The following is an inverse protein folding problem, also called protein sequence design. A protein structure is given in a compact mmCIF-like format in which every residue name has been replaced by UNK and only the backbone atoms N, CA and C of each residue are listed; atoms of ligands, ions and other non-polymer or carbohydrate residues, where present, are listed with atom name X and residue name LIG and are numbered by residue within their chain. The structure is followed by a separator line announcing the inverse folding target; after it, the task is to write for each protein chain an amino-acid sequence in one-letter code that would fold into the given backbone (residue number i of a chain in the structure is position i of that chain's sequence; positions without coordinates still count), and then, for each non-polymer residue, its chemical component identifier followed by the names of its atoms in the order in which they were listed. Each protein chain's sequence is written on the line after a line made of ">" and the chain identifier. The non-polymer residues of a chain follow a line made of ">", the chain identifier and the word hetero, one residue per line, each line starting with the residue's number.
data_IF_853171862001
#
_entry.id   IF_853171862001
#
_cell.length_a   1.000
_cell.length_b   1.000
_cell.length_c   1.000
_cell.angle_alpha   90.00
_cell.angle_beta   90.00
_cell.angle_gamma   90.00
#
_symmetry.space_group_name_H-M   'P 1'
#
loop_
_entity.id
_entity.type
_entity.pdbx_description
1 polymer ?
#
# COMPACT_ATOMS: atom_id res chain seq x y z
N UNK A 1 -23.82 -27.12 6.12
CA UNK A 1 -23.36 -25.91 6.76
C UNK A 1 -24.42 -25.40 7.06
N UNK A 2 -24.56 -25.04 8.52
CA UNK A 2 -25.75 -24.38 9.39
C UNK A 2 -25.29 -22.83 8.51
N UNK A 3 -26.89 -22.41 8.51
CA UNK A 3 -26.76 -20.71 8.04
C UNK A 3 -26.51 -20.73 9.33
N UNK A 4 -25.85 -19.30 9.34
CA UNK A 4 -25.69 -17.99 9.62
C UNK A 4 -25.68 -17.88 11.31
N UNK A 5 -24.90 -18.79 11.97
CA UNK A 5 -24.19 -17.59 13.31
C UNK A 5 -23.64 -16.73 13.02
N UNK A 6 -24.31 -15.22 13.10
CA UNK A 6 -24.35 -13.95 13.27
C UNK A 6 -23.02 -14.03 14.39
N UNK A 7 -22.25 -13.67 14.19
CA UNK A 7 -20.93 -13.42 15.11
C UNK A 7 -21.33 -11.87 15.59
N UNK A 8 -21.72 -11.81 16.59
CA UNK A 8 -22.30 -10.59 17.99
C UNK A 8 -21.22 -9.66 17.90
N UNK A 9 -20.60 -10.02 17.74
CA UNK A 9 -19.22 -8.93 18.07
C UNK A 9 -19.14 -8.07 16.99
N UNK A 10 -19.35 -8.58 15.65
CA UNK A 10 -18.55 -7.81 14.47
C UNK A 10 -18.32 -6.45 14.40
N UNK A 11 -19.93 -5.59 14.63
CA UNK A 11 -19.97 -4.09 14.87
C UNK A 11 -18.81 -3.48 15.80
N UNK A 12 -18.45 -4.12 16.94
CA UNK A 12 -17.59 -3.83 18.12
C UNK A 12 -16.16 -4.30 17.29
N UNK A 13 -15.95 -5.60 16.66
CA UNK A 13 -14.83 -5.19 16.21
C UNK A 13 -14.48 -4.51 15.11
N UNK A 14 -15.25 -4.59 14.10
CA UNK A 14 -14.82 -2.98 12.87
C UNK A 14 -14.87 -1.59 13.22
N UNK A 15 -15.51 -1.11 14.42
CA UNK A 15 -15.32 -0.27 15.38
C UNK A 15 -13.21 0.15 15.70
N UNK A 16 -13.01 -0.82 16.48
CA UNK A 16 -11.96 -1.22 17.25
C UNK A 16 -10.83 -1.38 16.25
N UNK A 17 -11.07 -1.82 15.38
CA UNK A 17 -10.12 -2.52 13.80
C UNK A 17 -10.12 -1.12 13.16
N UNK A 18 -11.19 -0.18 13.39
CA UNK A 18 -11.04 0.98 12.55
C UNK A 18 -10.02 1.99 13.67
N UNK A 19 -10.32 1.51 14.76
CA UNK A 19 -9.42 2.98 15.41
C UNK A 19 -7.94 2.49 15.60
N UNK A 20 -8.04 1.59 15.83
CA UNK A 20 -6.16 0.63 15.79
C UNK A 20 -5.31 0.98 14.82
N UNK A 21 -6.08 0.66 13.11
CA UNK A 21 -5.53 1.28 12.08
C UNK A 21 -5.13 2.59 11.66
N UNK A 22 -5.85 3.41 12.19
CA UNK A 22 -6.33 4.72 12.07
C UNK A 22 -4.91 5.22 12.98
N UNK A 23 -4.40 4.90 14.15
CA UNK A 23 -3.26 4.84 14.93
C UNK A 23 -1.98 4.26 14.41
N UNK A 24 -2.18 3.41 13.81
CA UNK A 24 -0.79 2.38 13.11
C UNK A 24 -0.61 2.84 11.82
N UNK A 25 -1.68 3.48 10.96
CA UNK A 25 -1.03 4.33 10.04
C UNK A 25 -1.09 5.12 10.20
N UNK A 26 -1.60 6.53 11.00
CA UNK A 26 -0.63 7.77 11.82
C UNK A 26 0.56 7.91 12.11
N UNK A 27 0.75 6.43 13.17
CA UNK A 27 2.10 6.75 13.27
C UNK A 27 3.09 5.82 11.92
N UNK A 28 2.52 4.83 11.35
CA UNK A 28 3.53 4.78 10.43
C UNK A 28 4.02 6.28 8.86
N UNK A 29 3.31 6.87 8.98
CA UNK A 29 3.00 7.89 7.63
C UNK A 29 3.72 9.52 8.66
N UNK A 30 3.45 9.27 9.77
CA UNK A 30 4.53 9.96 10.82
C UNK A 30 5.66 9.88 11.08
N UNK A 31 6.70 8.73 11.14
CA UNK A 31 7.63 8.73 10.69
C UNK A 31 8.48 8.35 9.33
N UNK A 32 7.64 7.66 8.57
CA UNK A 32 8.09 6.85 7.33
C UNK A 32 8.53 8.08 5.93
N UNK A 33 7.61 8.72 6.15
CA UNK A 33 7.82 10.25 5.06
C UNK A 33 8.42 10.53 5.01
N UNK A 34 9.19 11.20 6.57
CA UNK A 34 9.98 12.52 6.68
C UNK A 34 11.91 11.46 6.73
N UNK A 35 11.92 10.16 6.41
CA UNK A 35 13.01 9.38 6.43
C UNK A 35 14.16 10.09 5.68
N UNK A 36 13.70 10.61 4.07
CA UNK A 36 14.63 11.23 3.59
C UNK A 36 15.66 12.40 4.55
N UNK A 37 14.89 13.32 5.00
CA UNK A 37 14.92 14.42 6.05
C UNK A 37 15.75 13.83 7.12
N UNK A 38 15.66 12.74 7.60
CA UNK A 38 16.23 12.32 8.94
C UNK A 38 17.59 11.60 8.28
N UNK A 39 17.98 11.00 7.20
CA UNK A 39 19.34 11.02 7.08
C UNK A 39 20.38 12.08 6.26
N UNK A 40 19.90 13.27 6.57
CA UNK A 40 20.72 14.62 6.33
C UNK A 40 20.37 14.79 7.41
N UNK A 41 19.17 15.44 8.78
CA UNK A 41 19.72 16.47 9.35
C UNK A 41 20.25 15.60 10.86
N UNK A 42 20.07 14.41 11.04
CA UNK A 42 20.13 13.24 12.36
C UNK A 42 21.43 12.62 11.85
N UNK A 43 21.28 12.13 10.70
CA UNK A 43 22.95 11.46 10.27
C UNK A 43 23.71 11.66 9.41
N UNK A 44 24.00 13.34 8.59
CA UNK A 44 24.69 14.29 8.54
C UNK A 44 25.00 14.00 7.07
N UNK A 45 23.94 13.17 6.27
CA UNK A 45 24.18 12.53 5.03
C UNK A 45 24.05 13.89 4.32
N UNK A 46 24.26 14.98 3.56
CA UNK A 46 24.24 16.28 3.19
C UNK A 46 24.25 16.09 1.26
N UNK A 47 25.01 14.85 1.27
CA UNK A 47 24.93 14.29 -0.19
C UNK A 47 23.75 14.05 -0.63
N UNK A 48 22.56 15.07 -1.75
CA UNK A 48 21.14 14.25 -2.54
C UNK A 48 21.50 12.69 -2.68
N UNK A 49 23.05 12.52 -3.16
CA UNK A 49 23.10 11.29 -4.14
C UNK A 49 23.31 9.92 -3.31
N UNK A 50 23.98 10.08 -2.10
CA UNK A 50 24.40 9.36 -1.41
C UNK A 50 23.33 9.38 -0.36
N UNK A 51 22.28 10.09 -0.10
CA UNK A 51 21.18 10.08 0.64
C UNK A 51 19.71 9.38 -0.32
N UNK A 52 20.08 9.62 -1.73
CA UNK A 52 19.20 8.79 -2.30
C UNK A 52 19.40 7.30 -2.57
N UNK A 53 20.60 6.64 -2.30
CA UNK A 53 20.86 5.31 -1.90
C UNK A 53 20.46 4.85 -0.49
N UNK A 54 20.85 5.50 0.14
CA UNK A 54 20.12 5.22 1.41
C UNK A 54 18.69 4.80 1.71
N UNK A 55 18.19 5.83 0.97
CA UNK A 55 16.71 5.88 0.93
C UNK A 55 15.74 5.00 0.23
N UNK A 56 16.77 4.67 -0.75
CA UNK A 56 16.54 3.38 -1.65
C UNK A 56 16.56 2.15 -0.98
N UNK A 57 17.82 1.55 -0.29
CA UNK A 57 18.33 0.60 0.77
C UNK A 57 17.03 0.35 2.22
N UNK A 58 16.60 1.46 2.41
CA UNK A 58 15.69 1.19 3.59
C UNK A 58 14.28 0.80 3.17
N UNK A 59 13.61 1.54 1.96
CA UNK A 59 12.69 1.73 1.73
C UNK A 59 12.81 -0.26 1.12
N UNK A 60 13.72 -0.62 0.20
CA UNK A 60 13.87 -2.04 -0.26
C UNK A 60 13.83 -3.50 1.12
N UNK A 61 14.54 -3.49 1.99
CA UNK A 61 14.76 -3.81 3.07
C UNK A 61 13.31 -3.34 3.67
N UNK A 62 12.68 -2.43 3.73
CA UNK A 62 11.29 -2.71 4.30
C UNK A 62 10.39 -3.56 3.52
N UNK A 63 10.60 -3.15 2.06
CA UNK A 63 9.64 -4.34 1.19
C UNK A 63 9.88 -5.75 1.60
N UNK A 64 11.38 -5.84 1.26
CA UNK A 64 11.79 -7.02 1.51
C UNK A 64 11.43 -8.21 2.82
N UNK A 65 11.80 -7.47 4.22
CA UNK A 65 11.16 -7.74 5.28
C UNK A 65 9.54 -8.00 4.91
N UNK A 66 8.83 -6.89 4.70
CA UNK A 66 7.52 -7.60 4.77
C UNK A 66 7.01 -8.81 3.84
N UNK A 67 7.37 -9.09 2.20
CA UNK A 67 7.27 -9.51 1.79
C UNK A 67 7.61 -11.44 2.22
N UNK A 68 9.03 -11.17 2.84
CA UNK A 68 9.45 -12.59 3.36
C UNK A 68 8.49 -13.36 4.51
N UNK A 69 8.35 -12.35 5.38
CA UNK A 69 7.77 -12.56 6.47
C UNK A 69 6.59 -12.84 6.50
N UNK A 70 5.44 -11.95 5.73
CA UNK A 70 4.08 -11.97 5.58
C UNK A 70 3.30 -13.23 5.71
N UNK A 71 3.77 -14.34 4.73
CA UNK A 71 3.57 -15.37 4.47
C UNK A 71 3.47 -16.28 5.68
N UNK A 72 4.06 -16.39 6.44
CA UNK A 72 5.17 -16.91 7.39
C UNK A 72 3.87 -16.20 8.44
N UNK A 73 3.86 -15.27 8.57
CA UNK A 73 2.98 -14.80 9.82
C UNK A 73 1.51 -15.41 9.53
N UNK A 74 1.01 -15.15 8.20
CA UNK A 74 0.09 -15.62 7.65
C UNK A 74 -0.32 -17.00 8.17
N UNK A 75 0.69 -17.97 8.04
CA UNK A 75 0.70 -19.20 8.54
C UNK A 75 0.42 -19.31 10.05
N UNK A 76 1.22 -18.47 10.78
CA UNK A 76 0.88 -18.81 12.27
C UNK A 76 -0.30 -18.35 12.56
N UNK A 77 -0.75 -17.29 12.05
CA UNK A 77 -2.19 -16.74 12.47
C UNK A 77 -3.24 -17.72 12.09
N UNK A 78 -3.15 -18.83 11.74
CA UNK A 78 -4.09 -19.89 11.50
C UNK A 78 -4.30 -20.72 13.05
N UNK A 79 -2.83 -21.07 13.15
CA UNK A 79 -2.55 -21.53 14.52
C UNK A 79 -2.61 -21.02 15.64
N UNK A 80 -2.49 -19.38 15.67
CA UNK A 80 -1.91 -19.08 17.18
C UNK A 80 -3.68 -17.68 17.51
N UNK A 81 -3.95 -17.78 16.23
CA UNK A 81 -5.21 -17.14 16.20
C UNK A 81 -4.43 -15.74 15.33
N UNK A 82 -5.68 -14.80 14.91
CA UNK A 82 -5.44 -13.30 14.38
C UNK A 82 -4.80 -12.18 15.23
N UNK A 83 -6.20 -12.32 16.42
CA UNK A 83 -5.49 -11.39 17.71
C UNK A 83 -4.43 -11.22 17.96
N UNK A 84 -3.53 -12.57 18.62
CA UNK A 84 -2.26 -12.50 18.85
C UNK A 84 -1.03 -11.53 17.66
N UNK A 85 -1.84 -12.27 16.25
CA UNK A 85 -0.44 -11.71 15.24
C UNK A 85 -0.75 -9.44 15.31
N UNK A 86 -1.77 -9.58 15.66
CA UNK A 86 -2.14 -7.87 15.63
C UNK A 86 -1.01 -7.28 16.70
N UNK A 87 -1.70 -8.13 17.52
CA UNK A 87 -0.95 -7.57 18.95
C UNK A 87 0.35 -7.62 19.61
N UNK A 88 0.95 -8.68 18.90
CA UNK A 88 2.97 -8.91 18.31
C UNK A 88 3.27 -7.79 17.61
N UNK A 89 2.34 -7.65 16.06
CA UNK A 89 2.76 -6.26 15.10
C UNK A 89 2.56 -5.25 15.83
N UNK A 90 1.92 -4.71 16.38
CA UNK A 90 1.21 -3.68 17.36
C UNK A 90 2.84 -3.19 18.39
N UNK A 91 2.94 -3.97 19.46
CA UNK A 91 3.32 -3.58 20.26
C UNK A 91 5.27 -3.59 20.57
N UNK A 92 5.61 -4.76 18.91
CA UNK A 92 6.88 -4.56 18.51
C UNK A 92 7.11 -3.73 18.05
N UNK A 93 6.30 -3.00 16.81
CA UNK A 93 6.50 -1.80 16.93
C UNK A 93 6.66 -0.41 17.13
N UNK A 94 5.84 -0.80 18.49
CA UNK A 94 6.08 0.41 19.30
C UNK A 94 7.01 0.29 19.93
N UNK A 95 7.89 -0.19 20.22
CA UNK A 95 9.50 -0.60 20.72
C UNK A 95 10.48 -0.03 19.43
N UNK A 96 10.52 -0.62 18.77
CA UNK A 96 11.24 -0.51 17.44
C UNK A 96 11.22 1.07 17.10
N UNK A 97 9.78 1.91 16.74
CA UNK A 97 9.89 3.03 16.11
C UNK A 97 10.69 4.09 17.05
N UNK A 98 10.54 4.28 18.17
CA UNK A 98 11.37 5.04 19.13
C UNK A 98 13.08 4.86 19.31
N UNK A 99 13.21 3.58 19.15
CA UNK A 99 14.98 2.67 18.97
C UNK A 99 14.96 3.99 17.60
N UNK A 100 14.50 3.93 16.18
CA UNK A 100 14.94 4.89 15.22
C UNK A 100 15.36 6.06 15.15
N UNK A 101 15.47 6.36 16.62
CA UNK A 101 15.56 7.81 16.85
C UNK A 101 17.06 8.24 17.24
N UNK A 102 17.28 6.85 17.66
CA UNK A 102 18.71 6.65 18.60
C UNK A 102 19.76 6.34 17.94
N UNK A 103 19.71 5.86 16.72
CA UNK A 103 20.22 5.15 15.50
C UNK A 103 21.69 6.80 15.29
N UNK A 104 22.81 6.38 15.15
CA UNK A 104 23.89 6.64 14.80
C UNK A 104 24.58 6.89 13.52
N UNK A 105 23.91 5.83 12.69
CA UNK A 105 24.51 5.13 11.48
C UNK A 105 23.68 4.93 10.44
N UNK A 106 23.60 4.62 9.30
CA UNK A 106 22.68 4.87 7.96
C UNK A 106 22.02 3.15 8.44
N UNK A 107 23.04 2.21 8.07
CA UNK A 107 23.26 0.52 8.63
C UNK A 107 21.97 0.58 9.23
N UNK A 108 22.31 1.14 11.00
CA UNK A 108 21.35 0.72 12.15
C UNK A 108 20.33 1.01 11.60
N UNK A 109 19.79 1.73 10.93
CA UNK A 109 18.25 2.55 10.58
C UNK A 109 18.14 1.43 9.37
N UNK A 110 18.44 0.89 8.75
CA UNK A 110 18.36 -0.24 8.00
C UNK A 110 18.07 -1.08 8.53
N UNK A 111 18.82 -1.73 9.30
CA UNK A 111 18.27 -3.01 10.62
C UNK A 111 17.48 -2.74 11.15
N UNK A 112 16.96 -1.80 11.41
CA UNK A 112 15.64 -1.38 12.28
C UNK A 112 14.64 -1.46 11.08
N UNK A 113 14.74 -1.52 9.91
CA UNK A 113 13.22 -1.12 9.00
C UNK A 113 13.69 -2.63 8.81
N UNK A 114 14.46 -3.35 8.78
CA UNK A 114 13.90 -4.68 7.82
C UNK A 114 13.31 -5.61 9.19
N UNK A 115 14.29 -5.30 10.48
CA UNK A 115 13.43 -6.17 11.69
C UNK A 115 11.66 -5.52 12.01
N UNK A 116 11.78 -4.28 11.82
CA UNK A 116 10.15 -3.66 11.90
C UNK A 116 8.99 -4.37 10.70
N UNK A 117 9.47 -4.09 9.42
CA UNK A 117 9.16 -4.76 8.73
C UNK A 117 8.67 -6.57 8.49
N UNK A 118 10.10 -7.48 9.32
CA UNK A 118 9.67 -9.03 9.17
C UNK A 118 8.83 -8.66 10.81
N UNK A 119 8.57 -8.13 11.48
CA UNK A 119 7.84 -8.09 12.44
C UNK A 119 6.70 -7.49 12.54
N UNK A 120 5.99 -6.61 11.47
CA UNK A 120 4.61 -5.98 11.43
C UNK A 120 3.87 -6.60 10.91
N UNK A 121 2.82 -6.16 10.28
CA UNK A 121 1.81 -6.95 9.20
C UNK A 121 0.06 -7.02 10.08
N UNK A 122 0.42 -6.02 10.91
CA UNK A 122 -1.32 -5.74 11.92
C UNK A 122 -2.51 -5.41 10.48
N UNK A 123 -2.16 -4.45 9.34
CA UNK A 123 -3.27 -4.58 8.12
C UNK A 123 -3.88 -5.76 8.06
N UNK A 124 -3.05 -6.63 7.62
CA UNK A 124 -3.06 -7.55 6.82
C UNK A 124 -3.84 -8.85 7.89
N UNK A 125 -3.23 -8.44 8.79
CA UNK A 125 -4.13 -9.16 10.32
C UNK A 125 -5.54 -8.66 10.52
N UNK A 126 -5.51 -7.14 10.21
CA UNK A 126 -6.77 -6.97 10.60
C UNK A 126 -7.73 -6.91 9.47
N UNK A 127 -7.52 -6.77 8.51
CA UNK A 127 -8.17 -7.45 7.25
C UNK A 127 -9.10 -8.90 7.32
N UNK A 128 -7.92 -9.83 7.87
CA UNK A 128 -8.24 -11.47 8.07
C UNK A 128 -9.44 -11.97 9.04
N UNK A 129 -9.33 -10.72 10.17
CA UNK A 129 -9.82 -10.60 11.37
C UNK A 129 -11.38 -10.17 11.21
N UNK A 130 -11.32 -9.21 10.24
CA UNK A 130 -12.78 -8.56 10.25
C UNK A 130 -13.46 -9.50 8.51
N UNK A 131 -12.42 -10.47 7.79
CA UNK A 131 -13.17 -10.93 7.03
C UNK A 131 -13.64 -12.60 7.72
N UNK A 132 -13.25 -12.82 8.75
CA UNK A 132 -13.46 -14.51 9.61
C UNK A 132 -14.74 -14.03 10.53
N UNK A 133 -14.83 -12.56 10.84
CA UNK A 133 -15.80 -12.50 11.74
C UNK A 133 -17.27 -11.36 11.37
N UNK A 134 -17.24 -10.86 9.63
CA UNK A 134 -18.41 -10.47 9.51
C UNK A 134 -19.30 -11.00 8.51
N UNK A 135 -20.73 -10.48 8.90
CA UNK A 135 -21.20 -11.43 8.12
C UNK A 135 -21.33 -11.36 6.23
N UNK A 136 -21.46 -12.07 5.50
CA UNK A 136 -21.22 -12.31 3.73
C UNK A 136 -22.09 -10.69 3.26
N UNK A 137 -23.23 -10.62 3.48
CA UNK A 137 -23.45 -9.33 3.53
C UNK A 137 -22.74 -7.50 3.43
N UNK A 138 -22.13 -7.58 4.75
CA UNK A 138 -21.63 -6.71 5.31
C UNK A 138 -20.07 -6.68 4.96
N UNK A 139 -19.51 -7.54 4.48
CA UNK A 139 -18.09 -7.92 4.15
C UNK A 139 -17.78 -6.70 3.28
N UNK A 140 -18.02 -6.49 2.18
CA UNK A 140 -17.69 -5.23 1.37
C UNK A 140 -17.96 -3.65 2.13
N UNK A 141 -18.88 -3.59 3.54
CA UNK A 141 -18.16 -2.44 3.94
C UNK A 141 -17.62 -2.10 5.35
N UNK A 142 -17.31 -3.84 5.53
CA UNK A 142 -16.62 -3.37 6.44
C UNK A 142 -14.79 -3.18 5.95
N UNK A 143 -14.56 -4.36 5.27
CA UNK A 143 -13.01 -3.94 4.03
C UNK A 143 -13.28 -2.45 3.66
N UNK A 144 -14.53 -1.98 3.14
CA UNK A 144 -13.74 -0.77 2.46
C UNK A 144 -14.11 0.60 3.97
N UNK A 145 -14.52 0.19 4.49
CA UNK A 145 -14.35 1.11 6.28
C UNK A 145 -13.17 0.50 6.68
N UNK A 146 -12.96 -0.34 6.70
CA UNK A 146 -11.29 -0.43 7.61
C UNK A 146 -10.12 0.45 6.45
N UNK A 147 -10.14 0.21 5.13
CA UNK A 147 -9.48 1.37 4.14
C UNK A 147 -9.70 2.51 4.39
N UNK A 148 -10.64 2.96 4.44
CA UNK A 148 -10.78 4.72 4.95
C UNK A 148 -10.25 4.62 6.31
N UNK A 149 -10.21 4.00 7.34
CA UNK A 149 -9.13 4.48 8.04
C UNK A 149 -7.96 4.31 8.04
N UNK A 150 -7.17 3.46 7.01
CA UNK A 150 -6.17 3.09 6.45
C UNK A 150 -5.61 5.09 6.27
N UNK A 151 -6.30 5.16 5.00
CA UNK A 151 -6.16 6.83 4.79
C UNK A 151 -6.25 7.44 5.41
N UNK A 152 -7.18 7.62 6.42
CA UNK A 152 -7.35 8.47 7.36
C UNK A 152 -6.28 9.24 8.48
N UNK A 153 -5.79 7.70 8.78
CA UNK A 153 -4.16 7.54 9.47
C UNK A 153 -3.68 8.18 9.05
N UNK A 154 -3.04 7.97 7.11
CA UNK A 154 -2.04 8.44 6.89
C UNK A 154 -2.31 9.63 6.70
N UNK A 155 -3.48 10.36 6.91
CA UNK A 155 -3.30 11.71 6.51
C UNK A 155 -3.34 12.81 7.55
N UNK A 156 -3.87 12.30 8.81
CA UNK A 156 -3.43 12.99 10.08
C UNK A 156 -2.00 12.49 10.37
N UNK A 157 -1.56 11.40 10.33
CA UNK A 157 -0.09 11.41 10.49
C UNK A 157 1.05 11.79 9.45
N UNK A 158 0.30 12.18 7.99
CA UNK A 158 1.61 13.00 7.30
C UNK A 158 1.51 14.55 7.94
N UNK A 159 0.65 14.84 8.34
CA UNK A 159 -0.07 16.53 8.65
C UNK A 159 0.74 16.60 9.97
N UNK A 160 0.85 15.85 11.20
CA UNK A 160 0.72 15.52 12.60
C UNK A 160 2.63 15.60 12.51
N UNK A 161 2.89 14.51 11.86
CA UNK A 161 4.42 13.88 11.82
C UNK A 161 5.41 15.25 10.94
N UNK A 162 4.87 16.26 9.85
CA UNK A 162 5.73 17.29 9.28
C UNK A 162 5.66 17.71 10.47
N UNK A 163 4.60 18.41 11.43
CA UNK A 163 4.62 19.44 12.16
C UNK A 163 5.70 19.13 13.40
N UNK A 164 5.51 17.50 13.80
CA UNK A 164 6.14 17.61 14.91
C UNK A 164 8.46 17.61 14.41
N UNK A 165 8.40 16.72 13.42
CA UNK A 165 9.63 16.93 12.63
C UNK A 165 9.92 18.34 12.75
N UNK A 166 9.32 19.30 12.03
CA UNK A 166 9.92 20.38 12.06
C UNK A 166 10.13 21.27 13.69
N UNK A 167 9.26 21.36 14.49
CA UNK A 167 8.99 21.89 15.61
C UNK A 167 9.45 21.07 17.21
N UNK A 168 9.37 19.99 17.13
CA UNK A 168 10.08 19.10 18.26
C UNK A 168 11.11 18.20 17.79
N UNK A 169 11.71 17.81 16.44
CA UNK A 169 12.20 17.16 16.31
C UNK A 169 12.31 15.39 15.75
N UNK A 170 12.71 14.80 15.55
CA UNK A 170 12.62 13.51 15.10
C UNK A 170 12.29 12.89 16.38
N UNK A 171 13.27 12.72 17.20
CA UNK A 171 13.02 11.83 18.58
C UNK A 171 11.94 11.85 19.27
N UNK A 172 11.67 13.19 19.30
CA UNK A 172 9.81 13.72 19.51
C UNK A 172 9.11 12.42 19.00
N UNK A 173 9.08 13.08 17.59
CA UNK A 173 8.39 12.26 16.53
C UNK A 173 8.42 10.76 16.54
N UNK A 174 9.72 10.19 16.45
CA UNK A 174 9.44 8.70 16.66
C UNK A 174 9.01 7.97 18.08
N UNK A 175 9.14 8.77 19.29
CA UNK A 175 8.43 8.22 20.24
C UNK A 175 6.62 8.76 20.31
N UNK A 176 6.48 9.87 19.68
CA UNK A 176 4.96 9.72 19.69
C UNK A 176 4.59 8.29 18.79
N UNK A 177 5.34 8.18 17.49
CA UNK A 177 4.77 7.07 16.50
C UNK A 177 4.79 6.04 17.32
N UNK A 178 5.83 5.54 18.87
CA UNK A 178 5.88 4.08 19.30
C UNK A 178 4.32 4.27 20.26
N UNK A 179 4.09 5.85 20.65
CA UNK A 179 3.07 5.79 21.63
C UNK A 179 1.48 5.16 21.16
N UNK A 180 1.13 6.12 19.36
CA UNK A 180 0.30 5.62 18.73
C UNK A 180 0.37 4.15 18.49
N UNK A 181 1.48 3.55 18.67
CA UNK A 181 1.27 1.93 17.81
C UNK A 181 0.94 1.03 19.81
N UNK A 182 1.18 1.32 20.10
CA UNK A 182 0.91 1.37 21.85
C UNK A 182 -0.35 1.25 22.12
N UNK A 183 -1.57 2.49 21.84
CA UNK A 183 -2.66 2.90 22.11
C UNK A 183 -3.71 1.42 20.47
N UNK A 184 -3.09 1.80 19.40
CA UNK A 184 -3.30 0.46 18.69
C UNK A 184 -3.60 -1.14 19.49
N UNK A 185 -2.52 -1.14 19.72
CA UNK A 185 -2.16 -2.42 20.69
C UNK A 185 -3.26 -2.58 21.86
N UNK A 186 -3.54 -1.62 22.37
CA UNK A 186 -4.56 -1.38 23.54
C UNK A 186 -5.84 -1.54 23.21
N UNK A 187 -6.55 -0.70 21.81
CA UNK A 187 -7.82 -1.03 21.12
C UNK A 187 -7.58 -2.90 20.65
N UNK A 188 -7.05 -3.67 20.14
CA UNK A 188 -6.63 -4.86 19.82
C UNK A 188 -7.33 -5.88 20.85
N UNK A 189 -6.15 -5.07 22.24
CA UNK A 189 -7.08 -6.10 23.58
C UNK A 189 -8.38 -6.49 23.63
N UNK A 190 -9.21 -5.18 23.16
CA UNK A 190 -10.87 -5.39 23.31
C UNK A 190 -11.39 -6.36 22.15
N UNK A 191 -10.34 -6.45 21.02
CA UNK A 191 -11.31 -7.55 19.88
C UNK A 191 -11.51 -8.44 20.41
N UNK A 192 -12.23 -9.27 19.85
CA UNK A 192 -12.69 -10.24 19.93
C UNK A 192 -12.30 -11.73 18.82
N UNK A 193 -12.12 -12.77 19.38
CA UNK A 193 -11.78 -13.83 17.77
C UNK A 193 -12.62 -14.54 18.39
N UNK A 194 -12.85 -15.13 17.03
CA UNK A 194 -14.19 -17.01 17.32
C UNK A 194 -13.31 -17.69 17.79
N UNK A 195 -12.97 -18.72 18.95
CA UNK A 195 -12.12 -19.53 18.94
C UNK A 195 -11.94 -20.34 18.32
N UNK A 196 -10.76 -21.00 17.22
CA UNK A 196 -10.63 -21.69 16.01
C UNK A 196 -11.05 -23.28 17.53
N UNK A 197 -11.94 -24.05 16.91
CA UNK A 197 -12.14 -25.21 17.58
C UNK A 197 -11.73 -26.23 16.67
N UNK A 198 -10.52 -26.63 17.23
CA UNK A 198 -10.16 -27.47 16.76
C UNK A 198 -10.97 -28.82 16.51
N UNK A 199 -11.29 -29.41 15.50
CA UNK A 199 -11.77 -30.38 15.13
C UNK A 199 -10.67 -31.35 15.21
N UNK A 200 -10.41 -31.97 16.40
CA UNK A 200 -9.53 -33.37 16.48
C UNK A 200 -10.00 -34.32 15.52
N UNK A 201 -9.31 -34.29 14.08
CA UNK A 201 -9.27 -34.90 12.64
C UNK A 201 -8.57 -34.41 11.77
N UNK A 202 -7.79 -35.07 10.80
CA UNK A 202 -7.21 -34.17 9.73
C UNK A 202 -8.54 -33.43 9.25
N UNK A 203 -8.60 -32.43 9.42
CA UNK A 203 -9.61 -31.57 8.75
C UNK A 203 -9.64 -31.46 7.46
N UNK A 204 -10.92 -31.75 7.02
CA UNK A 204 -11.04 -31.38 5.40
C UNK A 204 -10.35 -29.70 4.59
N UNK A 205 -9.94 -29.02 5.93
CA UNK A 205 -9.58 -28.12 5.24
C UNK A 205 -7.62 -28.14 5.14
N UNK A 206 -7.26 -28.95 6.23
CA UNK A 206 -5.70 -29.38 6.40
C UNK A 206 -5.42 -30.22 5.37
N UNK A 207 -6.48 -30.78 4.54
CA UNK A 207 -6.49 -31.92 3.43
C UNK A 207 -6.58 -31.23 2.65
N UNK A 208 -7.36 -29.90 2.52
CA UNK A 208 -7.53 -29.13 1.47
C UNK A 208 -6.18 -28.20 0.99
N UNK A 209 -5.18 -27.53 2.07
CA UNK A 209 -4.20 -27.12 2.49
C UNK A 209 -3.34 -27.83 1.62
N UNK A 210 -3.23 -29.14 2.03
CA UNK A 210 -1.81 -29.98 1.80
C UNK A 210 -2.51 -30.48 0.09
N UNK A 211 -3.39 -30.18 0.05
CA UNK A 211 -3.81 -30.86 -1.60
C UNK A 211 -3.56 -29.67 -2.54
N UNK A 212 -3.85 -28.57 -1.97
CA UNK A 212 -2.99 -27.06 -2.74
C UNK A 212 -2.04 -26.86 -2.64
N UNK A 213 -1.01 -27.49 -1.65
CA UNK A 213 0.48 -27.81 -1.68
C UNK A 213 1.04 -28.55 -3.10
N UNK A 214 -0.02 -29.14 -3.08
CA UNK A 214 0.28 -30.31 -4.50
C UNK A 214 0.00 -29.92 -5.58
N UNK A 215 -1.00 -29.17 -5.64
CA UNK A 215 -1.54 -28.95 -6.95
C UNK A 215 -0.47 -27.63 -8.16
N UNK A 216 -0.06 -28.69 -9.27
CA UNK A 216 0.54 -27.80 -9.59
C UNK A 216 0.37 -26.06 -9.63
N UNK A 217 1.04 -25.19 -10.02
CA UNK A 217 1.02 -23.55 -10.06
C UNK A 217 -0.78 -23.38 -11.03
N UNK A 218 -1.21 -22.79 -10.30
CA UNK A 218 -2.56 -22.45 -11.26
C UNK A 218 -2.52 -22.14 -12.51
N UNK A 219 -2.70 -22.99 -13.35
CA UNK A 219 -2.84 -22.97 -15.08
C UNK A 219 -3.56 -21.54 -15.76
N UNK A 220 -3.16 -20.17 -15.12
CA UNK A 220 -3.71 -19.15 -15.84
C UNK A 220 -3.85 -18.93 -17.31
N UNK A 221 -4.47 -18.47 -17.95
CA UNK A 221 -4.57 -17.96 -19.30
C UNK A 221 -3.33 -16.62 -19.58
N UNK A 222 -2.64 -16.65 -20.68
CA UNK A 222 -1.50 -15.81 -21.25
C UNK A 222 -2.14 -14.21 -20.44
N UNK A 223 -3.36 -13.66 -20.88
CA UNK A 223 -4.28 -12.86 -20.53
C UNK A 223 -3.83 -12.83 -19.02
N UNK A 224 -4.28 -13.35 -17.62
CA UNK A 224 -3.78 -12.99 -17.00
C UNK A 224 -2.75 -13.20 -16.50
N UNK A 225 -1.42 -13.71 -16.88
CA UNK A 225 -0.04 -13.68 -16.38
C UNK A 225 0.24 -11.92 -17.22
N UNK A 226 0.08 -11.27 -18.17
CA UNK A 226 -0.25 -10.25 -18.74
C UNK A 226 -0.85 -9.38 -17.83
N UNK A 227 -1.42 -9.46 -17.05
CA UNK A 227 -2.12 -8.42 -16.25
C UNK A 227 -1.61 -8.39 -14.78
N UNK A 228 -1.01 -9.26 -14.55
CA UNK A 228 -0.28 -9.78 -13.33
C UNK A 228 0.80 -8.65 -13.49
N UNK A 229 1.92 -9.01 -14.76
CA UNK A 229 2.95 -8.20 -15.17
C UNK A 229 2.28 -7.04 -15.15
N UNK A 230 1.25 -6.15 -15.72
CA UNK A 230 1.09 -5.15 -16.07
C UNK A 230 0.64 -4.72 -14.50
N UNK A 231 0.33 -4.75 -13.27
CA UNK A 231 0.11 -4.93 -11.89
C UNK A 231 1.78 -4.52 -11.35
N UNK A 232 3.06 -5.36 -11.55
CA UNK A 232 4.67 -5.19 -11.48
C UNK A 232 5.07 -3.79 -12.00
N UNK A 233 4.33 -3.91 -13.32
CA UNK A 233 5.31 -2.51 -13.95
C UNK A 233 4.56 -1.11 -13.48
N UNK A 234 2.82 -1.26 -13.41
CA UNK A 234 1.95 -0.29 -12.99
C UNK A 234 2.76 0.21 -11.65
N UNK A 235 2.90 -0.74 -10.29
CA UNK A 235 3.28 -0.78 -9.24
C UNK A 235 5.15 -0.15 -9.47
N UNK A 236 5.92 -0.60 -10.38
CA UNK A 236 7.36 0.04 -10.22
C UNK A 236 7.39 1.41 -10.71
N UNK A 237 6.43 1.90 -11.72
CA UNK A 237 6.23 3.27 -12.46
C UNK A 237 5.76 4.02 -11.10
N UNK A 238 4.23 3.64 -10.41
CA UNK A 238 4.10 4.24 -9.52
C UNK A 238 4.64 5.04 -8.92
N UNK A 239 5.87 3.78 -7.92
CA UNK A 239 6.60 3.66 -6.65
C UNK A 239 7.99 4.60 -6.93
N UNK A 240 8.29 4.79 -8.24
CA UNK A 240 9.69 5.48 -8.40
C UNK A 240 9.58 6.69 -7.80
N UNK A 241 8.60 7.96 -7.68
CA UNK A 241 9.25 8.97 -6.96
C UNK A 241 8.57 9.05 -5.51
N UNK A 242 7.79 7.82 -5.52
CA UNK A 242 7.15 8.05 -4.07
C UNK A 242 8.36 8.07 -2.70
N UNK A 243 9.30 7.66 -2.42
CA UNK A 243 10.24 7.71 -1.59
C UNK A 243 11.16 9.07 -1.14
N UNK A 244 10.87 9.89 -2.33
CA UNK A 244 12.08 10.97 -2.58
C UNK A 244 10.61 12.62 -2.27
N UNK A 245 9.53 12.10 -1.87
CA UNK A 245 8.77 13.13 -1.98
C UNK A 245 9.45 14.39 -0.78
N UNK A 246 9.95 14.02 0.22
CA UNK A 246 10.24 15.14 1.17
C UNK A 246 11.84 15.79 0.67
N UNK A 247 12.59 14.84 -0.10
CA UNK A 247 13.56 15.70 -0.77
C UNK A 247 13.72 16.57 -1.97
N UNK A 248 12.60 15.99 -2.67
CA UNK A 248 11.89 16.95 -3.70
C UNK A 248 11.50 18.62 -3.13
N UNK A 249 10.42 18.03 -2.11
CA UNK A 249 10.00 19.38 -1.58
C UNK A 249 11.44 20.34 -0.84
N UNK A 250 12.35 19.74 -0.07
CA UNK A 250 13.24 20.24 0.26
C UNK A 250 14.19 20.93 -0.50
N UNK A 251 14.24 20.61 -1.88
CA UNK A 251 14.94 21.39 -2.39
C UNK A 251 14.26 22.11 -3.32
N UNK A 252 12.93 22.39 -2.98
CA UNK A 252 12.61 23.81 -3.41
C UNK A 252 11.50 24.43 -2.27
N UNK A 253 11.81 24.16 -1.22
CA UNK A 253 11.18 25.13 -0.37
C UNK A 253 12.33 26.01 0.26
N UNK A 254 11.58 27.55 0.12
CA UNK A 254 12.25 28.63 0.43
C UNK A 254 12.11 29.41 1.75
N UNK A 255 11.18 28.23 2.89
CA UNK A 255 10.54 28.89 4.23
C UNK A 255 11.41 28.43 4.97
N UNK A 256 12.60 26.94 5.02
CA UNK A 256 13.27 26.55 5.93
C UNK A 256 12.47 25.08 6.80
N UNK A 257 11.24 25.24 6.37
CA UNK A 257 10.22 23.68 6.91
C UNK A 257 9.99 22.61 5.99
N UNK A 258 10.98 21.96 5.39
CA UNK A 258 10.51 20.72 4.32
C UNK A 258 9.74 20.13 5.21
N UNK A 259 9.45 19.21 6.30
CA UNK A 259 9.26 18.30 6.51
C UNK A 259 7.48 19.04 6.68
N UNK A 260 7.19 20.37 7.17
CA UNK A 260 5.79 20.65 7.68
C UNK A 260 5.16 20.51 6.10
N UNK A 261 5.97 21.54 5.04
CA UNK A 261 5.34 21.36 3.96
C UNK A 261 4.83 20.34 3.40
N UNK A 262 6.12 18.79 3.94
CA UNK A 262 5.84 17.45 3.24
C UNK A 262 4.41 16.94 3.51
N UNK A 263 4.53 16.85 5.30
CA UNK A 263 3.24 16.96 5.50
C UNK A 263 1.74 17.30 5.06
N UNK A 264 2.11 18.52 4.73
CA UNK A 264 0.58 19.44 3.88
C UNK A 264 0.31 18.55 2.73
N UNK A 265 1.28 18.69 1.79
CA UNK A 265 1.38 17.96 0.76
C UNK A 265 0.74 16.82 0.55
N UNK A 266 1.44 16.04 1.36
CA UNK A 266 1.33 14.32 1.38
C UNK A 266 -0.38 14.31 2.02
N UNK A 267 -0.85 15.22 3.03
CA UNK A 267 -2.12 14.77 3.67
C UNK A 267 -2.85 15.31 2.82
N UNK A 268 -2.47 16.31 1.88
CA UNK A 268 -3.81 16.75 0.42
C UNK A 268 -4.26 16.23 -0.20
N UNK A 269 -3.03 15.34 -0.66
CA UNK A 269 -3.02 14.10 -1.75
C UNK A 269 -3.82 12.55 -1.05
N UNK A 270 -3.37 12.45 0.43
CA UNK A 270 -4.23 11.03 0.75
C UNK A 270 -5.77 11.53 1.11
N UNK A 271 -6.55 12.96 1.26
CA UNK A 271 -7.71 13.42 1.14
C UNK A 271 -7.99 13.35 -0.84
N UNK A 272 -7.18 13.14 -1.67
CA UNK A 272 -7.48 13.34 -2.99
C UNK A 272 -7.89 11.92 -3.20
N UNK A 273 -6.75 11.14 -3.07
CA UNK A 273 -7.14 9.72 -3.33
C UNK A 273 -8.11 8.87 -2.71
N UNK A 274 -8.39 9.17 -1.09
CA UNK A 274 -10.23 8.91 -0.73
C UNK A 274 -11.12 8.84 -2.13
N UNK A 275 -11.16 10.50 -2.83
CA UNK A 275 -12.44 10.59 -3.37
C UNK A 275 -11.96 10.03 -4.76
N UNK A 276 -10.45 9.90 -5.16
CA UNK A 276 -10.70 9.01 -6.76
C UNK A 276 -10.82 7.62 -6.40
N UNK A 277 -10.98 6.89 -5.53
CA UNK A 277 -11.55 5.77 -4.80
C UNK A 277 -13.16 5.45 -5.21
N UNK A 278 -13.69 7.07 -4.70
CA UNK A 278 -15.39 6.50 -4.94
C UNK A 278 -15.51 7.18 -6.84
N UNK A 279 -14.91 8.16 -6.83
CA UNK A 279 -15.26 8.63 -8.73
C UNK A 279 -14.96 7.29 -9.29
N UNK A 280 -13.44 6.69 -9.30
CA UNK A 280 -13.16 6.00 -10.11
C UNK A 280 -13.99 4.35 -10.14
N UNK A 281 -14.22 4.21 -8.65
CA UNK A 281 -15.52 3.22 -8.16
C UNK A 281 -16.72 3.53 -9.42
N UNK A 282 -17.01 4.06 -9.47
CA UNK A 282 -18.17 4.56 -9.71
C UNK A 282 -18.18 4.77 -11.39
N UNK A 283 -17.50 5.51 -11.82
CA UNK A 283 -17.12 5.27 -13.27
C UNK A 283 -16.60 4.12 -14.10
N UNK A 284 -15.60 3.34 -13.17
CA UNK A 284 -15.90 1.96 -13.71
C UNK A 284 -16.94 0.96 -13.64
N UNK A 285 -18.27 1.27 -13.27
CA UNK A 285 -19.23 0.60 -13.37
C UNK A 285 -19.88 1.06 -14.50
N UNK A 286 -19.88 2.21 -14.97
CA UNK A 286 -20.76 2.85 -16.02
C UNK A 286 -19.75 3.05 -17.58
N UNK A 287 -18.28 2.66 -17.16
CA UNK A 287 -17.75 3.33 -18.43
C UNK A 287 -16.83 2.28 -18.66
N UNK A 288 -16.07 1.40 -19.65
CA UNK A 288 -15.72 0.28 -19.96
C UNK A 288 -14.07 0.52 -19.39
N UNK A 289 -13.23 -0.06 -18.71
CA UNK A 289 -11.96 0.33 -17.96
C UNK A 289 -10.74 0.77 -19.42
N UNK A 290 -10.92 0.12 -20.22
CA UNK A 290 -9.94 0.47 -21.84
C UNK A 290 -10.06 2.22 -21.75
N UNK A 291 -10.96 2.94 -21.92
CA UNK A 291 -11.43 4.37 -22.49
C UNK A 291 -11.53 5.31 -20.98
N UNK A 292 -10.79 4.76 -20.13
CA UNK A 292 -10.84 5.58 -18.51
C UNK A 292 -8.95 5.51 -18.42
N UNK A 293 -8.14 3.72 -19.10
CA UNK A 293 -7.09 3.69 -18.17
C UNK A 293 -5.75 4.73 -19.36
N UNK A 294 -6.27 4.84 -20.87
CA UNK A 294 -5.44 5.98 -21.34
C UNK A 294 -5.40 7.19 -20.76
N UNK A 295 -6.58 8.37 -20.52
CA UNK A 295 -6.33 9.53 -20.28
C UNK A 295 -6.20 9.76 -18.72
N UNK A 296 -6.17 8.54 -17.80
CA UNK A 296 -5.30 8.13 -16.05
C UNK A 296 -4.01 8.26 -16.13
N UNK A 297 -3.73 7.15 -17.45
CA UNK A 297 -1.75 7.33 -17.66
C UNK A 297 -1.65 8.91 -17.98
N UNK A 298 -1.96 9.14 -19.03
CA UNK A 298 -1.52 10.58 -19.37
C UNK A 298 -2.01 11.54 -18.76
N UNK A 299 -2.50 11.47 -17.60
CA UNK A 299 -2.88 12.67 -16.95
C UNK A 299 -1.56 12.39 -15.92
N UNK A 300 -1.72 11.14 -15.11
CA UNK A 300 -0.56 11.01 -14.24
C UNK A 300 1.11 11.38 -14.39
N UNK A 301 1.30 11.05 -16.06
CA UNK A 301 2.70 10.86 -16.26
C UNK A 301 2.92 12.37 -16.40
N UNK A 302 1.72 13.25 -16.81
CA UNK A 302 2.14 15.01 -17.10
C UNK A 302 2.24 15.37 -16.03
N UNK A 303 1.61 14.78 -14.90
CA UNK A 303 1.72 15.39 -13.52
C UNK A 303 3.07 15.08 -12.72
N UNK A 304 3.42 14.04 -12.82
CA UNK A 304 5.05 13.55 -12.26
C UNK A 304 5.41 14.03 -13.38
N UNK A 305 6.06 14.67 -14.57
CA UNK A 305 6.52 15.37 -15.32
C UNK A 305 6.73 17.01 -14.33
N UNK A 306 5.31 17.58 -14.70
CA UNK A 306 5.14 18.91 -14.22
C UNK A 306 6.17 19.24 -12.81
N UNK A 307 5.94 18.36 -11.75
CA UNK A 307 6.65 17.74 -10.38
C UNK A 307 7.51 17.91 -10.61
N UNK A 308 8.42 17.00 -11.55
CA UNK A 308 9.94 16.69 -11.67
C UNK A 308 10.77 18.51 -12.65
N UNK A 309 9.88 19.39 -13.07
CA UNK A 309 10.43 20.30 -13.16
C UNK A 309 9.87 21.87 -12.32
N UNK A 310 9.09 21.41 -11.66
CA UNK A 310 8.41 22.07 -10.31
C UNK A 310 9.62 23.32 -9.70
N UNK A 311 9.30 24.14 -10.02
CA UNK A 311 10.57 25.23 -8.93
C UNK A 311 9.14 26.19 -7.83
N UNK A 312 8.16 25.64 -7.23
CA UNK A 312 7.56 26.05 -6.86
C UNK A 312 6.72 25.08 -5.55
N UNK A 313 6.46 25.68 -4.14
CA UNK A 313 5.97 24.10 -3.83
C UNK A 313 4.25 24.25 -4.15
N UNK A 314 3.73 25.52 -4.41
CA UNK A 314 2.53 25.36 -5.21
C UNK A 314 2.53 24.03 -5.59
N UNK A 315 2.81 24.72 -7.29
CA UNK A 315 2.94 23.78 -8.90
C UNK A 315 3.02 22.34 -7.72
N UNK A 316 4.25 22.25 -7.00
CA UNK A 316 4.81 20.61 -6.66
C UNK A 316 3.52 20.29 -6.27
N UNK A 317 2.90 20.78 -4.93
CA UNK A 317 1.62 20.61 -4.31
C UNK A 317 0.04 20.53 -5.07
N UNK A 318 -0.04 21.58 -6.32
CA UNK A 318 -1.54 21.02 -6.84
C UNK A 318 -1.27 19.99 -7.92
N UNK A 319 -0.11 19.79 -8.47
CA UNK A 319 0.01 18.51 -9.12
C UNK A 319 0.56 17.23 -8.40
N UNK A 320 0.70 17.18 -7.18
CA UNK A 320 0.45 16.02 -6.04
C UNK A 320 -0.59 15.19 -6.08
N UNK A 321 -1.64 16.82 -5.94
CA UNK A 321 -3.10 16.34 -5.28
C UNK A 321 -3.55 15.74 -6.66
N UNK A 322 -3.50 16.64 -7.80
CA UNK A 322 -3.61 16.22 -9.41
C UNK A 322 -3.90 14.32 -9.40
N UNK A 323 -2.39 14.49 -9.56
CA UNK A 323 -1.81 12.87 -9.31
C UNK A 323 -2.67 11.88 -8.65
N UNK A 324 -2.59 11.86 -7.22
CA UNK A 324 -3.32 11.64 -6.47
C UNK A 324 -4.93 11.27 -6.35
N UNK A 325 -5.91 12.36 -7.29
CA UNK A 325 -7.10 12.13 -7.47
C UNK A 325 -7.37 11.23 -8.79
N UNK A 326 -6.09 11.37 -9.72
CA UNK A 326 -6.89 10.50 -10.58
C UNK A 326 -5.85 9.08 -10.77
N UNK A 327 -4.47 9.13 -9.63
CA UNK A 327 -3.40 8.07 -9.62
C UNK A 327 -4.49 6.66 -9.14
N UNK A 328 -5.17 7.11 -7.66
CA UNK A 328 -5.41 6.32 -7.03
C UNK A 328 -6.94 5.27 -7.60
N UNK A 329 -6.99 5.98 -8.87
CA UNK A 329 -7.93 5.18 -9.67
C UNK A 329 -7.57 3.90 -10.94
N UNK A 330 -6.39 3.64 -10.55
CA UNK A 330 -5.96 2.73 -11.61
C UNK A 330 -5.71 1.39 -10.96
N UNK A 331 -5.47 1.25 -9.78
CA UNK A 331 -5.97 -0.06 -9.10
C UNK A 331 -7.28 -0.89 -9.04
N UNK A 332 -8.66 -0.03 -8.73
CA UNK A 332 -10.05 -0.71 -9.11
C UNK A 332 -9.90 -0.84 -10.63
N UNK A 333 -9.37 0.07 -11.49
CA UNK A 333 -10.11 -0.28 -13.04
C UNK A 333 -8.91 -1.60 -13.11
N UNK A 334 -7.82 -1.80 -12.78
CA UNK A 334 -7.03 -2.80 -13.19
C UNK A 334 -7.48 -4.00 -12.29
N UNK A 335 -8.27 -4.05 -11.16
CA UNK A 335 -9.21 -5.27 -10.37
C UNK A 335 -9.74 -5.48 -10.92
N UNK A 336 -11.43 -4.98 -11.37
CA UNK A 336 -12.56 -5.17 -12.37
C UNK A 336 -12.00 -6.36 -13.32
N UNK A 337 -10.92 -5.19 -14.41
CA UNK A 337 -10.36 -6.39 -15.70
C UNK A 337 -9.87 -7.37 -15.17
N UNK A 338 -9.04 -7.74 -14.35
CA UNK A 338 -8.75 -8.86 -13.84
C UNK A 338 -9.52 -9.89 -13.81
N UNK A 339 -10.53 -9.51 -12.40
CA UNK A 339 -11.57 -10.25 -12.39
C UNK A 339 -12.88 -10.53 -13.20
N UNK A 340 -12.84 -10.24 -13.96
CA UNK A 340 -13.84 -10.25 -15.41
C UNK A 340 -12.54 -11.32 -16.05
N UNK A 341 -11.30 -11.36 -16.33
CA UNK A 341 -10.82 -11.98 -16.87
C UNK A 341 -10.32 -13.92 -16.18
N UNK A 342 -11.03 -13.54 -15.36
CA UNK A 342 -10.72 -14.59 -14.27
C UNK A 342 -12.11 -15.28 -13.78
N UNK A 343 -12.22 -16.93 -13.79
CA UNK A 343 -13.47 -17.66 -13.46
C UNK A 343 -13.70 -17.64 -12.19
N UNK A 344 -14.67 -17.48 -11.32
CA UNK A 344 -15.12 -17.25 -9.70
C UNK A 344 -14.40 -17.97 -8.95
N UNK A 345 -13.85 -19.32 -9.35
CA UNK A 345 -13.35 -20.38 -8.34
C UNK A 345 -11.62 -20.14 -8.30
N UNK A 346 -11.26 -19.17 -9.29
CA UNK A 346 -9.60 -18.83 -9.22
C UNK A 346 -9.48 -17.24 -8.92
N UNK A 347 -10.15 -16.73 -8.58
CA UNK A 347 -10.57 -14.99 -8.45
C UNK A 347 -9.52 -14.77 -6.74
N UNK A 348 -9.71 -15.94 -6.04
CA UNK A 348 -8.80 -15.57 -4.84
C UNK A 348 -7.46 -15.95 -5.16
N UNK A 349 -7.05 -16.70 -5.73
CA UNK A 349 -5.24 -16.91 -5.88
C UNK A 349 -5.05 -15.90 -7.02
N UNK A 350 -5.64 -15.43 -7.54
CA UNK A 350 -5.17 -14.83 -9.21
C UNK A 350 -5.11 -13.12 -8.09
N UNK A 351 -6.31 -12.74 -7.68
CA UNK A 351 -5.70 -11.36 -6.23
C UNK A 351 -4.65 -11.45 -5.22
N UNK A 352 -4.19 -12.76 -5.02
CA UNK A 352 -3.42 -12.92 -4.05
C UNK A 352 -1.91 -13.00 -4.91
N UNK A 353 -2.03 -13.31 -6.22
CA UNK A 353 -0.62 -13.28 -7.20
C UNK A 353 -0.43 -11.71 -7.54
N UNK A 354 -1.45 -11.37 -7.64
CA UNK A 354 -1.66 -9.47 -7.99
C UNK A 354 -0.93 -8.73 -7.13
N UNK A 355 -1.18 -8.79 -5.65
CA UNK A 355 -0.79 -8.49 -4.79
C UNK A 355 0.86 -8.35 -4.74
N UNK A 356 1.58 -10.06 -4.79
CA UNK A 356 2.83 -10.57 -4.96
C UNK A 356 3.38 -9.34 -5.96
N UNK A 357 2.80 -9.54 -7.09
CA UNK A 357 3.41 -8.46 -8.40
C UNK A 357 3.44 -7.47 -8.13
N UNK A 358 2.51 -6.69 -7.76
CA UNK A 358 2.60 -5.73 -7.32
C UNK A 358 3.75 -5.66 -6.47
N UNK A 359 4.19 -5.95 -5.02
CA UNK A 359 5.34 -5.83 -4.27
C UNK A 359 6.33 -6.06 -5.14
N UNK A 360 6.73 -6.45 -5.91
CA UNK A 360 7.51 -7.37 -6.71
C UNK A 360 7.92 -5.75 -7.39
N UNK A 361 7.08 -4.92 -7.84
CA UNK A 361 7.23 -4.00 -8.87
C UNK A 361 7.63 -2.85 -7.49
N UNK A 362 7.13 -2.80 -6.83
CA UNK A 362 7.68 -2.01 -5.82
C UNK A 362 9.09 -2.21 -5.18
N UNK A 363 9.34 -2.95 -5.56
CA UNK A 363 10.66 -4.10 -4.70
C UNK A 363 11.92 -3.10 -5.83
N UNK A 364 11.33 -3.62 -7.33
CA UNK A 364 12.55 -3.57 -8.33
C UNK A 364 12.59 -1.56 -8.32
N UNK A 365 11.37 -1.03 -8.03
CA UNK A 365 10.72 0.11 -7.89
C UNK A 365 12.22 1.03 -7.41
N UNK A 366 12.46 0.71 -5.68
CA UNK A 366 13.42 1.16 -5.07
C UNK A 366 14.98 1.25 -5.15
N UNK A 367 15.28 -0.10 -6.23
CA UNK A 367 16.48 -0.24 -6.76
C UNK A 367 17.01 0.81 -7.54
N UNK A 368 15.47 0.87 -8.78
CA UNK A 368 16.26 1.33 -9.74
C UNK A 368 15.87 3.72 -9.60
N UNK A 369 15.26 3.50 -8.60
CA UNK A 369 15.20 5.06 -7.96
C UNK A 369 16.38 5.60 -7.43
N UNK A 370 16.80 4.65 -6.31
CA UNK A 370 18.09 4.63 -5.65
C UNK A 370 18.95 4.98 -6.72
N UNK A 371 19.54 4.21 -7.57
CA UNK A 371 20.18 4.31 -9.20
C UNK A 371 19.70 5.27 -9.91
N UNK A 372 18.39 5.96 -10.09
CA UNK A 372 18.40 7.32 -11.06
C UNK A 372 18.69 8.40 -9.67
N UNK A 373 18.53 8.44 -8.72
CA UNK A 373 18.84 9.66 -7.43
C UNK A 373 20.29 9.75 -7.40
N UNK A 374 20.99 8.32 -7.70
CA UNK A 374 22.85 8.68 -7.54
C UNK A 374 23.39 9.12 -8.48
N UNK A 375 22.57 9.05 -9.85
CA UNK A 375 23.16 9.02 -11.18
C UNK A 375 23.13 10.50 -11.54
N UNK A 376 21.26 10.98 -11.44
CA UNK A 376 21.09 12.09 -12.09
C UNK A 376 20.15 12.94 -11.20
N UNK A 377 20.06 12.69 -10.00
CA UNK A 377 19.28 13.84 -8.66
C UNK A 377 18.05 13.11 -8.55
N UNK A 378 17.06 13.41 -7.62
CA UNK A 378 15.65 13.47 -7.05
C UNK A 378 14.71 13.94 -8.06
N UNK A 379 15.02 15.13 -8.86
CA UNK A 379 13.88 15.45 -9.82
C UNK A 379 13.61 14.33 -11.28
N UNK A 380 14.63 13.84 -11.64
CA UNK A 380 14.60 12.86 -12.61
C UNK A 380 13.95 11.61 -11.85
N UNK A 381 13.67 11.37 -11.23
CA UNK A 381 12.54 10.41 -10.47
C UNK A 381 11.65 10.27 -10.79
N UNK A 382 10.79 11.74 -10.85
CA UNK A 382 9.81 12.43 -10.99
C UNK A 382 9.41 12.20 -13.11
N UNK A 383 10.71 12.98 -13.51
CA UNK A 383 10.55 12.95 -14.78
C UNK A 383 10.46 11.66 -15.45
N UNK A 384 11.29 10.62 -15.23
CA UNK A 384 11.19 9.02 -15.84
C UNK A 384 10.11 8.35 -15.15
N UNK A 385 9.66 8.17 -14.23
CA UNK A 385 8.08 8.31 -14.38
C UNK A 385 7.26 8.52 -15.15
N UNK A 386 6.95 9.88 -15.04
CA UNK A 386 6.32 10.48 -15.87
C UNK A 386 6.23 9.54 -17.37
N UNK A 387 7.70 9.86 -18.35
CA UNK A 387 7.97 9.36 -19.33
C UNK A 387 7.66 7.74 -19.58
N UNK A 388 7.57 7.18 -17.93
CA UNK A 388 7.16 5.40 -17.89
C UNK A 388 5.87 5.39 -18.15
N UNK A 389 5.45 6.32 -17.61
CA UNK A 389 3.61 6.04 -17.66
C UNK A 389 2.99 6.59 -19.05
N UNK A 390 3.64 7.28 -19.69
CA UNK A 390 3.28 7.67 -21.44
C UNK A 390 4.18 6.22 -21.79
N UNK A 391 5.08 5.76 -21.59
CA UNK A 391 5.41 3.90 -22.46
C UNK A 391 4.59 3.49 -22.03
N UNK A 392 3.84 2.91 -21.16
CA UNK A 392 2.83 2.28 -20.49
C UNK A 392 1.55 2.39 -21.13
N UNK A 393 1.02 3.40 -21.77
CA UNK A 393 0.06 3.51 -22.33
C UNK A 393 -0.46 2.28 -23.83
N UNK A 394 0.71 2.39 -24.58
CA UNK A 394 0.70 0.84 -25.67
C UNK A 394 0.59 -0.26 -25.43
N UNK A 395 1.60 -0.69 -24.22
CA UNK A 395 2.09 -1.62 -23.48
C UNK A 395 0.52 -2.15 -22.80
N UNK A 396 -0.10 -0.86 -21.87
CA UNK A 396 -1.40 -1.51 -21.36
C UNK A 396 -2.76 -1.36 -22.27
N UNK A 397 -2.89 -0.56 -23.41
CA UNK A 397 -3.69 -1.27 -24.92
C UNK A 397 -3.59 -2.74 -25.40
N UNK A 398 -2.55 -2.91 -25.26
CA UNK A 398 -2.14 -4.12 -25.97
C UNK A 398 -2.57 -5.25 -25.06
N UNK A 399 -2.47 -5.19 -23.90
CA UNK A 399 -2.97 -6.47 -22.39
C UNK A 399 -3.96 -6.39 -23.32
N UNK A 400 -5.30 -5.09 -23.54
CA UNK A 400 -6.70 -5.13 -22.08
C UNK A 400 -6.65 -5.45 -23.98
N UNK A 401 -6.51 -5.17 -25.15
CA UNK A 401 -6.57 -5.96 -26.23
C UNK A 401 -6.98 -7.45 -26.25
N UNK A 402 -5.33 -8.15 -25.72
CA UNK A 402 -5.65 -9.55 -25.86
C UNK A 402 -6.47 -10.12 -24.79
N UNK A 403 -6.88 -9.65 -23.78
CA UNK A 403 -7.94 -9.76 -23.00
C UNK A 403 -9.26 -10.02 -23.64
N UNK A 404 -9.72 -9.05 -23.94
CA UNK A 404 -10.71 -8.12 -24.25
C UNK A 404 -10.98 -9.82 -25.56
N UNK A 405 -10.20 -10.47 -26.54
CA UNK A 405 -10.39 -11.18 -27.31
C UNK A 405 -10.11 -12.90 -26.90
N UNK A 406 -9.98 -12.84 -25.54
CA UNK A 406 -10.12 -14.28 -25.01
C UNK A 406 -11.39 -14.87 -25.03
N UNK A 407 -12.13 -16.10 -24.83
CA UNK A 407 -12.87 -16.65 -25.11
C UNK A 407 -13.81 -16.83 -24.08
N UNK A 408 -13.49 -17.00 -22.84
CA UNK A 408 -13.93 -16.61 -21.62
C UNK A 408 -14.16 -15.40 -21.16
N UNK A 409 -13.52 -14.24 -21.78
CA UNK A 409 -14.40 -13.34 -21.45
C UNK A 409 -15.18 -12.50 -22.30
N UNK A 410 -15.09 -12.91 -23.87
CA UNK A 410 -15.93 -13.10 -24.31
C UNK A 410 -17.22 -13.41 -24.00
N UNK A 411 -17.65 -14.69 -23.70
CA UNK A 411 -18.51 -15.29 -23.01
C UNK A 411 -19.39 -14.81 -21.51
N UNK A 412 -18.69 -13.83 -20.59
CA UNK A 412 -18.82 -13.32 -19.21
C UNK A 412 -18.83 -11.90 -19.43
N UNK A 413 -18.38 -11.30 -20.58
CA UNK A 413 -18.60 -9.49 -20.72
C UNK A 413 -19.81 -9.06 -20.44
N UNK A 414 -20.64 -9.76 -21.60
CA UNK A 414 -21.76 -9.04 -21.43
C UNK A 414 -22.66 -9.03 -20.34
N UNK A 415 -22.39 -10.40 -19.32
CA UNK A 415 -23.31 -10.24 -18.13
C UNK A 415 -22.30 -8.95 -16.67
N UNK A 416 -21.18 -9.04 -17.07
CA UNK A 416 -20.47 -8.01 -16.34
C UNK A 416 -20.57 -6.33 -16.77
N UNK A 417 -20.84 -6.07 -17.69
CA UNK A 417 -20.68 -5.17 -18.36
C UNK A 417 -22.19 -4.53 -19.14
N UNK A 418 -22.90 -4.95 -19.21
CA UNK A 418 -24.14 -5.29 -19.63
C UNK A 418 -25.88 -4.97 -18.41
N UNK A 419 -25.17 -5.20 -17.17
CA UNK A 419 -26.23 -5.65 -16.00
C UNK A 419 -26.90 -4.52 -16.05
N UNK A 420 -26.89 -3.09 -16.64
CA UNK A 420 -28.29 -2.40 -16.91
C UNK A 420 -28.41 -2.09 -17.98
N UNK A 421 -29.46 -2.85 -18.52
CA UNK A 421 -30.59 -2.54 -19.47
C UNK A 421 -31.71 -2.85 -18.65
#
# INVERSE_FOLDING_TARGET
>A
MEPNQEFPYWKRNLVLAWISQFFVLAGFAAAMTFIPLFFQDHLGIESENERGIYVSMFNFFGVLGYAVFCPLWGSLSDRFGVKIMLLRGSFVTAIFFPMMAFVTAPWQLITLRLVTAALAGTTAACHILLAKGTPDDKQGFAQGSLTAAVCAGSLVGNMVGGFFVDFYGYTFTFVACGVLYVLSGIFCLFMKEKKIVRVQGESAYVKKIRNYRKSPMPQFTIGVWLMLLLYSLSSLVGYLSVPYVAMMIELIDTTGHPAYWTGIICSISSVCALFSGLIFGYLADHVKPKYLIIPVLSVIGLCLIIRGVADSLFVFGLFSAFAALVGSGLAPLNLKTLAAATPPRKRGAVFGWSATFSNSGNMLSTVISGWIVFTFGTKYTYIISGICMFLMIPITMYIYYRIMHQPYFLAHAEKVFNKKK
#
